data_IF_606493095419
#
_entry.id   IF_606493095419
#
_cell.length_a   1.000
_cell.length_b   1.000
_cell.length_c   1.000
_cell.angle_alpha   90.00
_cell.angle_beta   90.00
_cell.angle_gamma   90.00
#
_symmetry.space_group_name_H-M   'P 1'
#
loop_
_entity.id
_entity.type
_entity.pdbx_description
1 polymer ?
#
# COMPACT_ATOMS: atom_id res chain seq x y z
N UNK A 1 4.82 -10.20 40.92
CA UNK A 1 5.33 -9.42 39.81
C UNK A 1 4.74 -9.18 38.98
N UNK A 2 3.75 -8.81 38.76
CA UNK A 2 3.35 -8.89 37.44
C UNK A 2 4.37 -8.01 36.39
N UNK A 3 4.83 -8.57 35.69
CA UNK A 3 5.53 -8.16 34.37
C UNK A 3 4.76 -6.93 33.50
N UNK A 4 5.02 -5.41 33.47
CA UNK A 4 4.98 -4.64 33.21
C UNK A 4 5.37 -4.77 32.04
N UNK A 5 4.56 -5.09 30.92
CA UNK A 5 5.01 -5.38 29.48
C UNK A 5 4.90 -4.17 28.94
N UNK A 6 6.07 -3.73 28.66
CA UNK A 6 5.95 -2.18 27.46
C UNK A 6 5.41 -2.51 26.93
N UNK A 7 4.91 -1.12 26.37
CA UNK A 7 3.62 -1.53 25.48
C UNK A 7 4.34 -1.20 23.84
N UNK A 8 4.34 -2.91 23.28
CA UNK A 8 4.72 -2.61 21.64
C UNK A 8 4.76 -1.87 21.26
N UNK A 9 5.67 -0.81 20.49
CA UNK A 9 5.64 0.09 19.82
C UNK A 9 4.24 -0.68 18.15
N UNK A 10 3.53 0.57 18.04
CA UNK A 10 2.42 0.22 17.63
C UNK A 10 2.87 -0.30 15.86
N UNK A 11 4.17 0.03 15.26
CA UNK A 11 4.98 0.27 14.41
C UNK A 11 4.91 -1.56 14.29
N UNK A 12 5.75 -2.09 15.56
CA UNK A 12 5.72 -3.56 15.50
C UNK A 12 4.74 -4.24 15.36
N UNK A 13 3.84 -4.22 16.21
CA UNK A 13 2.00 -5.01 16.02
C UNK A 13 2.02 -5.23 14.58
N UNK A 14 1.36 -3.33 13.82
CA UNK A 14 1.18 -3.40 12.59
C UNK A 14 2.30 -4.31 11.53
N UNK A 15 3.95 -4.05 11.73
CA UNK A 15 4.82 -4.94 10.74
C UNK A 15 4.23 -6.34 11.04
N UNK A 16 3.99 -7.12 12.24
CA UNK A 16 3.74 -8.28 12.68
C UNK A 16 2.68 -8.74 11.59
N UNK A 17 1.96 -8.14 11.77
CA UNK A 17 0.17 -8.13 11.42
C UNK A 17 0.44 -8.32 9.72
N UNK A 18 1.01 -7.36 8.98
CA UNK A 18 1.06 -7.24 7.89
C UNK A 18 1.94 -8.48 7.30
N UNK A 19 3.31 -9.10 7.94
CA UNK A 19 4.02 -10.04 7.41
C UNK A 19 2.94 -11.58 7.65
N UNK A 20 2.07 -11.14 8.12
CA UNK A 20 1.45 -12.60 8.60
C UNK A 20 0.60 -12.92 7.72
N UNK A 21 0.00 -11.81 7.22
CA UNK A 21 -1.07 -11.47 6.25
C UNK A 21 -0.47 -11.65 4.82
N UNK A 22 0.58 -11.31 4.24
CA UNK A 22 1.34 -11.68 3.30
C UNK A 22 2.07 -13.09 3.14
N UNK A 23 2.09 -13.73 4.26
CA UNK A 23 2.87 -15.08 4.22
C UNK A 23 1.88 -16.25 4.34
N UNK A 24 0.33 -15.89 4.51
CA UNK A 24 -0.65 -16.69 4.26
C UNK A 24 -1.70 -16.56 2.98
N UNK A 25 -1.91 -15.09 2.33
CA UNK A 25 -2.65 -14.92 1.52
C UNK A 25 -1.78 -14.29 -0.19
N UNK A 26 -0.03 -14.03 0.31
CA UNK A 26 0.51 -13.52 -0.45
C UNK A 26 -0.23 -11.61 -0.49
N UNK A 27 0.80 -10.55 -1.38
CA UNK A 27 0.53 -9.20 -0.79
C UNK A 27 -0.76 -9.04 -1.13
N UNK A 28 -1.43 -9.58 -2.83
CA UNK A 28 -2.40 -8.65 -3.32
C UNK A 28 -3.36 -8.72 -2.43
N UNK A 29 -4.05 -10.37 -1.91
CA UNK A 29 -5.24 -10.47 -0.86
C UNK A 29 -4.91 -9.82 0.11
N UNK A 30 -3.88 -9.70 0.31
CA UNK A 30 -3.31 -9.56 2.15
C UNK A 30 -3.32 -8.04 2.15
N UNK A 31 -3.14 -7.32 0.94
CA UNK A 31 -4.00 -5.25 0.88
C UNK A 31 -5.34 -5.44 0.58
N UNK A 32 -6.22 -6.70 -0.36
CA UNK A 32 -7.53 -6.36 -0.43
C UNK A 32 -8.27 -6.91 1.07
N UNK A 33 -7.23 -7.28 1.85
CA UNK A 33 -7.95 -7.83 3.29
C UNK A 33 -8.33 -6.39 4.22
N UNK A 34 -7.13 -5.87 4.04
CA UNK A 34 -6.91 -4.86 4.90
C UNK A 34 -7.85 -3.31 4.77
N UNK A 35 -7.91 -3.81 3.22
CA UNK A 35 -8.56 -2.65 2.31
C UNK A 35 -10.27 -2.51 2.52
N UNK A 36 -10.66 -3.71 2.80
CA UNK A 36 -12.00 -4.50 3.04
C UNK A 36 -11.97 -3.78 4.80
N UNK A 37 -11.34 -3.98 5.63
CA UNK A 37 -11.95 -3.26 6.83
C UNK A 37 -11.90 -1.69 6.92
N UNK A 38 -10.70 -1.16 6.28
CA UNK A 38 -10.57 0.53 6.05
C UNK A 38 -11.43 0.58 4.79
N UNK A 39 -12.73 1.28 4.68
CA UNK A 39 -13.11 1.61 3.59
C UNK A 39 -12.41 3.49 3.78
N UNK A 40 -11.31 3.40 3.45
CA UNK A 40 -10.66 4.38 2.90
C UNK A 40 -11.35 5.71 3.50
N UNK A 41 -11.03 6.86 4.14
CA UNK A 41 -11.70 7.89 3.63
C UNK A 41 -11.03 8.64 2.38
N UNK A 42 -10.40 8.29 1.80
CA UNK A 42 -9.51 8.61 0.53
C UNK A 42 -10.54 7.78 -0.81
N UNK A 43 -11.15 8.26 -1.64
CA UNK A 43 -11.65 7.77 -2.64
C UNK A 43 -9.93 7.58 -3.71
N UNK A 44 -9.65 6.83 -3.44
CA UNK A 44 -7.74 6.49 -3.98
C UNK A 44 -8.05 6.42 -5.56
N UNK A 45 -9.03 6.17 -6.00
CA UNK A 45 -9.58 5.74 -7.48
C UNK A 45 -9.76 7.02 -8.24
N UNK A 46 -10.41 8.17 -6.90
CA UNK A 46 -10.95 9.41 -7.76
C UNK A 46 -9.51 10.18 -7.65
N UNK A 47 -8.40 9.80 -6.69
CA UNK A 47 -7.39 10.54 -6.48
C UNK A 47 -6.21 10.07 -7.75
N UNK A 48 -6.11 9.18 -8.07
CA UNK A 48 -5.84 8.47 -9.37
C UNK A 48 -5.99 9.05 -10.41
N UNK A 49 -7.25 9.04 -10.72
CA UNK A 49 -8.07 9.36 -11.79
C UNK A 49 -8.08 11.25 -11.56
N UNK A 50 -7.70 11.97 -10.45
CA UNK A 50 -7.56 13.17 -10.88
C UNK A 50 -6.10 13.34 -11.24
N UNK A 51 -4.80 12.41 -10.19
CA UNK A 51 -3.81 13.06 -10.61
C UNK A 51 -3.44 12.67 -12.37
N UNK A 52 -3.46 11.61 -12.60
CA UNK A 52 -3.64 10.74 -13.99
C UNK A 52 -4.25 10.73 -15.00
N UNK A 53 -6.05 11.84 -14.84
CA UNK A 53 -6.46 12.08 -15.93
C UNK A 53 -7.37 10.68 -16.79
N UNK A 54 -7.49 10.86 -18.08
CA UNK A 54 -7.90 9.56 -18.96
C UNK A 54 -7.07 9.30 -19.28
N UNK A 55 -5.50 9.00 -19.05
CA UNK A 55 -4.26 8.41 -19.49
C UNK A 55 -4.47 7.08 -19.28
N UNK A 56 -4.19 6.26 -20.24
CA UNK A 56 -4.16 4.71 -20.24
C UNK A 56 -3.62 4.06 -19.28
N UNK A 57 -3.09 2.91 -18.72
CA UNK A 57 -2.53 2.36 -18.01
C UNK A 57 -0.80 2.10 -18.26
N UNK A 58 -1.21 2.05 -20.17
CA UNK A 58 0.06 1.60 -20.85
C UNK A 58 0.79 2.88 -20.96
N UNK A 59 -0.01 4.04 -21.33
CA UNK A 59 0.53 5.29 -21.50
C UNK A 59 0.91 6.01 -20.48
N UNK A 60 0.65 5.76 -19.07
CA UNK A 60 1.50 6.04 -17.78
C UNK A 60 2.93 5.23 -17.19
N UNK A 61 2.35 3.93 -17.87
CA UNK A 61 4.02 2.77 -17.35
C UNK A 61 4.66 3.07 -18.44
N UNK A 62 4.47 3.99 -19.53
CA UNK A 62 5.64 3.98 -20.89
C UNK A 62 6.34 5.55 -20.24
N UNK A 63 5.69 6.21 -19.60
CA UNK A 63 6.54 7.73 -18.84
C UNK A 63 7.29 7.44 -18.12
N UNK A 64 6.68 6.26 -17.23
CA UNK A 64 7.45 6.37 -16.09
C UNK A 64 8.73 5.40 -16.19
N UNK A 65 8.69 4.45 -17.22
CA UNK A 65 9.75 4.07 -17.93
C UNK A 65 10.67 5.13 -18.99
N UNK A 66 10.11 5.91 -19.29
CA UNK A 66 11.32 7.19 -19.83
C UNK A 66 11.85 7.67 -18.93
N UNK A 67 10.87 7.85 -17.97
CA UNK A 67 11.51 8.74 -16.92
C UNK A 67 12.42 8.37 -16.02
N UNK A 68 12.54 7.32 -15.60
CA UNK A 68 13.86 6.04 -15.24
C UNK A 68 14.67 6.00 -16.55
N UNK A 69 14.32 6.01 -17.25
CA UNK A 69 15.72 5.84 -18.34
C UNK A 69 16.52 7.37 -18.58
N UNK A 70 15.74 8.18 -18.35
CA UNK A 70 15.92 10.11 -18.12
C UNK A 70 16.37 10.40 -16.64
N UNK A 71 17.13 9.26 -15.75
CA UNK A 71 16.87 9.39 -14.34
C UNK A 71 16.47 10.45 -13.67
N UNK A 72 15.20 10.95 -13.92
CA UNK A 72 14.06 11.94 -13.74
C UNK A 72 13.81 11.21 -11.98
N UNK A 73 13.44 9.46 -11.75
CA UNK A 73 13.35 9.01 -10.98
C UNK A 73 13.51 7.88 -10.84
#
# INVERSE_FOLDING_TARGET
MIKNEEPVAINEIVRKGWNLLVDNMGEADATRFIVSFERGKGDSVQEIKKFWGDKKVEDIHKEVLEAKKKGLI
#
